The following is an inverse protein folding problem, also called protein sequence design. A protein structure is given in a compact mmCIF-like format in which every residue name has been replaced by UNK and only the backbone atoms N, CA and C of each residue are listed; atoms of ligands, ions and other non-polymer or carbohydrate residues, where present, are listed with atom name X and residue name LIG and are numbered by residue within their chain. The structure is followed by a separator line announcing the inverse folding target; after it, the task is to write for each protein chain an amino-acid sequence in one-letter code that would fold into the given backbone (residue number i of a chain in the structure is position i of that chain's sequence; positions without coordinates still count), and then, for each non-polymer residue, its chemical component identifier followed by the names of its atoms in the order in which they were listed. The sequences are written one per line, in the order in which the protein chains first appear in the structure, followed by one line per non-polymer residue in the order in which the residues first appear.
data_IF_367295157877
#
_entry.id   IF_367295157877
#
_cell.length_a   1.000
_cell.length_b   1.000
_cell.length_c   1.000
_cell.angle_alpha   90.00
_cell.angle_beta   90.00
_cell.angle_gamma   90.00
#
_symmetry.space_group_name_H-M   'P 1'
#
loop_
_entity.id
_entity.type
_entity.pdbx_description
1 polymer ?
#
# COMPACT_ATOMS: atom_id res chain seq x y z
N UNK A 1 1.10 -20.98 11.10
CA UNK A 1 0.16 -21.11 10.99
C UNK A 1 -0.90 -19.59 11.21
N UNK A 2 -0.60 -19.51 10.19
CA UNK A 2 -1.59 -18.15 10.23
C UNK A 2 -2.76 -17.72 9.22
N UNK A 3 -3.35 -19.31 8.81
CA UNK A 3 -4.27 -18.66 8.66
C UNK A 3 -5.58 -18.25 9.12
N UNK A 4 -6.13 -16.91 9.38
CA UNK A 4 -6.99 -16.54 9.90
C UNK A 4 -6.82 -15.70 11.12
N UNK A 5 -6.30 -14.49 11.26
CA UNK A 5 -6.44 -13.27 11.90
C UNK A 5 -7.41 -12.72 10.83
N UNK A 6 -7.53 -12.89 9.80
CA UNK A 6 -8.61 -12.14 9.00
C UNK A 6 -10.10 -12.41 9.66
N UNK A 7 -10.37 -13.16 10.42
CA UNK A 7 -11.73 -13.64 10.95
C UNK A 7 -12.50 -12.69 12.60
N UNK A 8 -11.93 -12.00 13.27
CA UNK A 8 -12.18 -11.16 14.37
C UNK A 8 -11.30 -10.15 14.68
N UNK A 9 -10.08 -9.75 13.81
CA UNK A 9 -9.64 -8.35 14.33
C UNK A 9 -9.42 -7.74 12.85
N UNK A 10 -9.25 -8.23 11.77
CA UNK A 10 -9.18 -7.84 10.34
C UNK A 10 -10.21 -7.14 9.55
N UNK A 11 -11.42 -7.02 10.59
CA UNK A 11 -12.36 -6.64 9.84
C UNK A 11 -12.45 -5.44 9.98
N UNK A 12 -12.43 -4.49 10.19
CA UNK A 12 -12.04 -3.25 10.15
C UNK A 12 -10.90 -2.65 9.27
N UNK A 13 -9.88 -3.75 9.31
CA UNK A 13 -8.97 -3.03 8.26
C UNK A 13 -8.58 -2.69 6.66
N UNK A 14 -9.57 -3.73 6.98
CA UNK A 14 -9.59 -3.76 5.14
C UNK A 14 -10.91 -3.01 4.45
N UNK A 15 -10.94 -1.73 5.26
CA UNK A 15 -11.49 -0.73 4.84
C UNK A 15 -10.31 0.22 5.13
N UNK A 16 -9.21 0.12 5.82
CA UNK A 16 -8.50 1.47 5.78
C UNK A 16 -7.13 1.24 5.26
N UNK A 17 -6.92 1.16 4.51
CA UNK A 17 -5.63 0.16 3.19
C UNK A 17 -5.98 0.03 2.20
N UNK A 18 -5.81 0.73 0.99
CA UNK A 18 -5.94 0.33 -0.24
C UNK A 18 -5.72 -0.89 -0.86
N UNK A 19 -4.63 -1.34 -0.12
CA UNK A 19 -3.88 -2.91 -0.30
C UNK A 19 -3.26 -3.67 0.50
N UNK A 20 -3.14 -4.71 0.61
CA UNK A 20 -2.12 -5.55 1.54
C UNK A 20 -1.32 -6.20 0.76
N UNK A 21 -0.26 -6.45 0.99
CA UNK A 21 0.83 -7.45 0.20
C UNK A 21 0.74 -8.98 1.36
N UNK A 22 0.64 -9.76 0.44
CA UNK A 22 0.71 -11.10 0.80
C UNK A 22 1.87 -11.93 0.45
N UNK A 23 2.86 -12.03 1.84
CA UNK A 23 3.90 -11.61 2.22
C UNK A 23 4.03 -13.24 3.46
N UNK A 24 3.81 -13.99 3.55
CA UNK A 24 3.78 -15.20 4.64
C UNK A 24 3.73 -16.44 4.24
N UNK A 25 3.34 -16.64 2.85
CA UNK A 25 3.31 -17.83 2.28
C UNK A 25 2.89 -17.49 0.74
N UNK A 26 3.80 -18.73 -0.51
CA UNK A 26 3.59 -18.49 -1.28
C UNK A 26 3.15 -19.77 -2.34
N UNK A 27 1.74 -19.86 -2.81
CA UNK A 27 0.67 -20.62 -3.34
C UNK A 27 1.20 -21.21 -4.57
N UNK A 28 1.06 -22.80 -5.03
CA UNK A 28 1.62 -22.84 -6.22
C UNK A 28 0.56 -22.42 -7.48
N UNK A 29 -1.07 -21.96 -6.72
CA UNK A 29 -1.76 -21.25 -7.70
C UNK A 29 -2.49 -19.89 -7.05
N UNK A 30 -2.02 -18.58 -6.80
CA UNK A 30 -2.37 -17.97 -6.08
C UNK A 30 -3.77 -17.09 -6.83
N UNK A 31 -3.89 -17.30 -7.89
CA UNK A 31 -5.23 -16.97 -9.06
C UNK A 31 -6.05 -17.93 -8.27
N UNK A 32 -6.24 -18.87 -8.58
CA UNK A 32 -7.03 -20.28 -8.05
C UNK A 32 -7.54 -20.03 -6.41
N UNK A 33 -6.08 -20.20 -5.58
CA UNK A 33 -6.43 -20.12 -4.39
C UNK A 33 -7.63 -18.49 -3.90
N UNK A 34 -6.82 -17.43 -4.15
CA UNK A 34 -7.12 -16.38 -3.55
C UNK A 34 -8.74 -15.77 -4.54
N UNK A 35 -8.82 -16.15 -5.52
CA UNK A 35 -10.19 -16.00 -6.00
C UNK A 35 -11.30 -17.32 -5.25
N UNK A 36 -11.17 -18.19 -5.02
CA UNK A 36 -12.03 -19.19 -4.32
C UNK A 36 -11.85 -18.81 -2.46
N UNK A 37 -11.16 -17.89 -1.81
CA UNK A 37 -10.77 -17.25 -0.89
C UNK A 37 -11.98 -16.36 -0.86
N UNK A 38 -11.88 -15.34 -1.57
CA UNK A 38 -12.35 -13.77 -1.64
C UNK A 38 -14.13 -14.63 -2.24
N UNK A 39 -14.34 -15.51 -3.05
CA UNK A 39 -15.41 -16.22 -3.65
C UNK A 39 -16.13 -16.23 -2.33
N UNK A 40 -15.50 -16.94 -1.37
CA UNK A 40 -16.59 -17.84 -0.58
C UNK A 40 -16.36 -16.88 0.79
N UNK A 41 -15.58 -15.31 1.00
CA UNK A 41 -15.78 -14.57 1.85
C UNK A 41 -16.73 -13.84 1.26
N UNK A 42 -17.79 -13.29 -0.18
CA UNK A 42 -18.32 -13.00 -0.47
C UNK A 42 -19.74 -13.21 -0.41
N UNK A 43 -19.55 -15.08 -0.25
CA UNK A 43 -20.96 -15.68 -0.48
C UNK A 43 -21.20 -15.61 0.94
N UNK A 44 -20.56 -15.66 2.24
CA UNK A 44 -20.92 -15.48 3.50
C UNK A 44 -21.50 -14.39 3.78
N UNK A 45 -22.83 -14.38 4.89
CA UNK A 45 -23.63 -13.58 4.83
C UNK A 45 -23.09 -12.03 6.06
N UNK A 46 -22.12 -12.64 7.05
CA UNK A 46 -21.22 -11.99 7.99
C UNK A 46 -20.30 -11.00 7.17
N UNK A 47 -19.53 -11.55 5.98
CA UNK A 47 -18.47 -10.80 5.09
C UNK A 47 -18.99 -10.05 4.01
N UNK A 48 -19.93 -10.09 3.19
CA UNK A 48 -20.58 -10.03 1.86
C UNK A 48 -20.26 -8.53 1.64
N UNK A 49 -20.67 -7.85 2.88
CA UNK A 49 -20.65 -6.19 2.35
C UNK A 49 -18.87 -6.03 2.27
N UNK A 50 -17.97 -6.46 3.21
CA UNK A 50 -16.89 -5.96 3.56
C UNK A 50 -15.93 -6.58 1.68
N UNK A 51 -15.69 -7.73 2.02
CA UNK A 51 -14.72 -8.13 0.85
C UNK A 51 -16.19 -7.50 -1.03
N UNK A 52 -17.42 -7.29 -0.79
CA UNK A 52 -17.78 -6.65 -2.29
C UNK A 52 -16.75 -6.25 -2.64
N UNK A 53 -15.82 -5.18 -2.58
CA UNK A 53 -14.77 -4.38 -3.07
C UNK A 53 -13.38 -4.51 -3.00
N UNK A 54 -12.71 -6.15 -2.68
CA UNK A 54 -11.70 -6.46 -2.24
C UNK A 54 -11.45 -7.66 -3.44
N UNK A 55 -10.62 -7.57 -3.75
CA UNK A 55 -10.20 -7.95 -5.25
C UNK A 55 -8.44 -8.38 -5.25
N UNK A 56 -7.94 -9.73 -5.37
CA UNK A 56 -7.21 -10.16 -5.69
C UNK A 56 -5.89 -9.52 -6.99
N UNK A 57 -5.29 -8.87 -6.72
CA UNK A 57 -3.96 -8.35 -7.92
C UNK A 57 -2.86 -9.34 -7.97
N UNK A 58 -2.66 -9.95 -8.79
CA UNK A 58 -1.39 -10.72 -8.67
C UNK A 58 -0.46 -10.04 -9.79
N UNK A 59 0.84 -10.25 -9.40
CA UNK A 59 1.97 -9.44 -10.16
C UNK A 59 2.83 -10.52 -10.23
N UNK A 60 2.71 -11.54 -11.99
CA UNK A 60 3.56 -12.57 -12.49
C UNK A 60 5.00 -12.82 -12.42
N UNK A 61 5.44 -11.35 -12.62
CA UNK A 61 6.96 -11.68 -12.64
C UNK A 61 7.80 -11.50 -11.21
N UNK A 62 7.46 -10.84 -10.10
CA UNK A 62 8.01 -11.40 -8.67
C UNK A 62 7.35 -12.30 -7.91
N UNK A 63 5.73 -13.35 -8.66
CA UNK A 63 4.90 -14.01 -8.36
C UNK A 63 3.95 -13.34 -6.86
N UNK A 64 4.60 -11.84 -6.88
CA UNK A 64 3.53 -10.90 -5.96
C UNK A 64 2.02 -11.07 -5.64
N UNK A 65 1.46 -11.27 -4.51
CA UNK A 65 -0.02 -11.04 -4.50
C UNK A 65 -0.17 -9.80 -3.72
N UNK A 66 -1.62 -9.30 -3.81
CA UNK A 66 -1.94 -8.47 -3.19
C UNK A 66 -3.33 -8.40 -3.11
N UNK A 67 -4.35 -8.07 -1.70
CA UNK A 67 -5.30 -7.78 -1.54
C UNK A 67 -5.15 -6.21 -1.70
N UNK A 68 -6.62 -6.17 -2.43
CA UNK A 68 -6.86 -4.80 -2.91
C UNK A 68 -8.17 -4.08 -2.84
N UNK A 69 -8.30 -3.15 -2.19
CA UNK A 69 -10.16 -2.70 -1.80
C UNK A 69 -9.97 -2.09 -3.03
N UNK A 70 -10.91 -1.91 -4.24
CA UNK A 70 -11.03 -1.55 -5.39
C UNK A 70 -11.18 -0.12 -5.04
N UNK A 71 -12.38 0.07 -4.17
CA UNK A 71 -13.12 1.69 -4.18
C UNK A 71 -12.10 2.37 -3.94
N UNK A 72 -11.35 2.21 -2.86
CA UNK A 72 -9.89 2.94 -2.51
C UNK A 72 -8.59 3.27 -3.39
N UNK A 73 -8.71 1.72 -4.07
CA UNK A 73 -7.80 1.88 -5.37
C UNK A 73 -8.20 3.11 -6.33
N UNK A 74 -9.64 2.94 -6.45
CA UNK A 74 -9.80 4.27 -7.47
C UNK A 74 -9.76 5.65 -7.27
N UNK A 75 -10.12 5.73 -6.18
CA UNK A 75 -9.63 7.17 -5.10
C UNK A 75 -8.50 7.58 -5.25
N UNK A 76 -7.50 6.37 -5.04
CA UNK A 76 -6.19 6.85 -4.94
C UNK A 76 -5.52 7.07 -6.66
N UNK A 77 -5.47 6.28 -7.73
CA UNK A 77 -5.56 6.53 -9.00
C UNK A 77 -6.01 7.60 -9.17
N UNK A 78 -7.18 8.47 -8.84
CA UNK A 78 -7.46 10.05 -8.99
C UNK A 78 -6.54 11.04 -8.47
N UNK A 79 -5.85 10.84 -7.17
CA UNK A 79 -5.39 11.35 -6.31
C UNK A 79 -3.74 11.35 -6.22
N UNK A 80 -3.08 10.86 -7.22
CA UNK A 80 -1.67 10.30 -7.95
C UNK A 80 -1.03 11.76 -8.13
N UNK A 81 -1.67 12.78 -8.12
CA UNK A 81 -1.28 14.36 -8.64
C UNK A 81 -0.67 14.41 -6.99
N UNK A 82 -1.30 14.36 -5.76
CA UNK A 82 -0.89 14.81 -4.29
C UNK A 82 0.14 13.56 -3.97
N UNK A 83 -0.14 12.34 -3.95
CA UNK A 83 0.63 10.96 -3.52
C UNK A 83 0.52 9.72 -4.07
N UNK A 84 1.78 8.63 -4.51
CA UNK A 84 2.96 9.19 -3.91
C UNK A 84 3.75 9.87 -4.36
N UNK A 85 4.78 10.13 -3.75
CA UNK A 85 5.84 11.03 -4.45
C UNK A 85 6.69 10.22 -5.00
N UNK A 86 6.67 9.96 -6.67
CA UNK A 86 8.12 8.60 -7.16
C UNK A 86 9.25 9.45 -6.78
N UNK A 87 10.50 8.11 -6.35
CA UNK A 87 11.62 8.61 -6.10
C UNK A 87 12.80 7.38 -7.10
N UNK A 88 13.13 8.56 -8.12
CA UNK A 88 14.40 7.03 -8.80
C UNK A 88 15.47 7.11 -7.67
N UNK A 89 15.64 5.53 -7.66
CA UNK A 89 16.71 5.49 -6.71
C UNK A 89 18.14 4.87 -8.27
N UNK A 90 18.58 6.10 -8.56
CA UNK A 90 19.93 6.63 -9.07
C UNK A 90 20.91 6.92 -8.23
N UNK A 91 21.37 6.93 -8.57
CA UNK A 91 23.01 8.12 -8.57
C UNK A 91 22.91 9.36 -9.54
N UNK A 92 22.92 10.64 -9.17
CA UNK A 92 21.75 10.98 -8.27
C UNK A 92 20.35 9.99 -8.11
N UNK A 93 19.80 9.76 -6.39
CA UNK A 93 18.42 10.14 -6.35
C UNK A 93 17.70 11.43 -7.05
N UNK A 94 17.13 10.79 -7.78
CA UNK A 94 15.78 11.79 -8.39
C UNK A 94 14.19 11.81 -7.92
N UNK A 95 13.79 12.84 -7.66
CA UNK A 95 12.17 12.94 -7.48
C UNK A 95 11.57 13.11 -8.57
N UNK A 96 10.47 12.41 -9.07
CA UNK A 96 9.45 12.54 -10.06
C UNK A 96 8.62 13.79 -9.89
N UNK A 97 8.08 14.88 -10.54
CA UNK A 97 7.57 15.87 -10.52
C UNK A 97 5.60 15.12 -11.03
N UNK A 98 5.96 14.54 -11.65
CA UNK A 98 4.64 13.94 -12.56
C UNK A 98 4.74 12.25 -12.52
N UNK A 99 3.52 11.48 -12.85
CA UNK A 99 3.52 10.26 -13.19
C UNK A 99 4.25 9.83 -14.02
N UNK A 100 5.26 8.78 -14.07
CA UNK A 100 6.35 7.95 -14.97
C UNK A 100 5.12 7.51 -15.97
N UNK A 101 5.45 7.81 -16.93
CA UNK A 101 4.46 7.21 -18.35
C UNK A 101 4.56 5.64 -18.29
N UNK A 102 5.66 5.04 -18.15
CA UNK A 102 5.50 3.21 -17.82
C UNK A 102 4.35 3.31 -16.78
N UNK A 103 4.72 3.62 -15.96
CA UNK A 103 3.45 3.43 -14.64
C UNK A 103 2.27 4.17 -15.10
N UNK A 104 2.13 5.35 -15.53
CA UNK A 104 0.74 5.15 -15.82
C UNK A 104 -0.27 4.10 -17.03
N UNK A 105 0.48 3.64 -17.79
CA UNK A 105 -0.04 2.77 -18.57
C UNK A 105 -0.55 1.54 -17.88
N UNK A 106 0.42 0.98 -16.86
CA UNK A 106 -0.35 -0.08 -15.85
C UNK A 106 -1.37 0.79 -15.38
N UNK A 107 -1.36 2.05 -14.28
CA UNK A 107 -2.67 2.60 -13.92
C UNK A 107 -3.65 2.44 -14.84
N UNK A 108 -3.87 2.97 -16.39
CA UNK A 108 -5.12 2.75 -16.93
C UNK A 108 -5.83 1.48 -17.32
N UNK A 109 -4.73 0.24 -17.25
CA UNK A 109 -5.77 -0.85 -17.06
C UNK A 109 -6.16 -0.99 -15.90
N UNK A 110 -5.82 -0.78 -14.66
CA UNK A 110 -6.73 -0.49 -13.44
C UNK A 110 -8.00 0.25 -13.20
N UNK A 111 -7.37 1.40 -13.81
CA UNK A 111 -8.49 2.97 -14.07
C UNK A 111 -9.84 2.09 -15.23
N UNK A 112 -9.44 1.17 -16.16
CA UNK A 112 -10.57 0.52 -16.96
C UNK A 112 -11.09 -0.91 -16.16
N UNK A 113 -10.37 -1.30 -15.55
CA UNK A 113 -11.48 -2.38 -14.19
C UNK A 113 -11.83 -1.78 -13.34
N UNK A 114 -11.56 -0.41 -12.76
CA UNK A 114 -12.62 0.02 -11.85
C UNK A 114 -13.68 0.59 -12.71
N UNK A 115 -13.54 0.81 -13.59
CA UNK A 115 -14.45 1.97 -14.06
C UNK A 115 -15.99 1.55 -13.94
N UNK A 116 -16.74 2.47 -13.29
CA UNK A 116 -18.31 2.30 -12.45
C UNK A 116 -19.00 1.35 -13.78
N UNK A 117 -18.50 1.61 -14.95
CA UNK A 117 -19.73 0.82 -16.46
C UNK A 117 -19.31 -0.81 -16.09
N UNK A 118 -17.97 -1.41 -15.58
CA UNK A 118 -18.22 -2.71 -16.01
C UNK A 118 -19.30 -3.56 -14.90
N UNK A 119 -19.52 -4.34 -15.04
CA UNK A 119 -20.55 -5.20 -14.34
C UNK A 119 -20.37 -5.54 -13.14
N UNK A 120 -19.08 -5.95 -12.55
CA UNK A 120 -18.56 -6.10 -11.05
C UNK A 120 -17.15 -6.27 -11.30
N UNK A 121 -16.66 -6.10 -10.20
CA UNK A 121 -15.34 -6.23 -9.29
C UNK A 121 -15.13 -7.85 -9.79
N UNK A 122 -13.96 -8.30 -10.75
CA UNK A 122 -13.13 -9.37 -10.74
C UNK A 122 -13.03 -9.96 -9.69
N UNK A 123 -12.80 -11.50 -9.65
CA UNK A 123 -12.35 -11.70 -7.45
C UNK A 123 -10.51 -11.88 -8.03
N UNK A 124 -10.04 -11.67 -8.68
CA UNK A 124 -8.42 -11.66 -9.52
C UNK A 124 -8.38 -10.81 -10.33
N UNK A 125 -7.30 -10.36 -10.78
CA UNK A 125 -7.03 -9.32 -11.82
C UNK A 125 -5.50 -9.71 -11.54
N UNK A 126 -4.69 -10.01 -13.40
CA UNK A 126 -3.47 -9.96 -13.34
C UNK A 126 -2.82 -9.52 -14.21
N UNK A 127 -1.75 -8.53 -13.17
CA UNK A 127 -0.97 -7.86 -14.60
C UNK A 127 -0.27 -8.44 -15.54
N UNK A 128 -0.06 -7.65 -15.99
CA UNK A 128 0.99 -7.52 -17.41
C UNK A 128 2.56 -8.59 -16.86
N UNK A 129 2.65 -9.40 -17.61
CA UNK A 129 4.13 -10.30 -17.29
C UNK A 129 4.98 -9.69 -17.94
N UNK A 130 4.95 -8.77 -18.38
CA UNK A 130 6.37 -7.84 -18.66
C UNK A 130 6.71 -6.56 -18.31
N UNK A 131 5.48 -6.23 -17.04
CA UNK A 131 6.45 -5.37 -15.94
C UNK A 131 8.01 -5.15 -15.55
N UNK A 132 8.29 -4.35 -15.97
CA UNK A 132 9.72 -3.86 -15.41
C UNK A 132 9.33 -3.50 -14.00
N UNK A 133 10.79 -3.81 -13.28
CA UNK A 133 10.32 -3.82 -11.48
C UNK A 133 10.41 -2.70 -11.39
N UNK A 134 11.07 -1.62 -11.55
CA UNK A 134 11.04 -0.51 -11.18
C UNK A 134 9.62 0.41 -11.29
N UNK A 135 8.32 -0.23 -12.38
CA UNK A 135 7.23 0.16 -12.58
C UNK A 135 6.31 -0.65 -11.32
N UNK A 136 6.85 -2.09 -11.08
CA UNK A 136 6.12 -2.77 -10.04
C UNK A 136 6.39 -2.63 -8.93
N UNK A 137 7.40 -1.96 -8.68
CA UNK A 137 7.63 -1.64 -7.14
C UNK A 137 7.15 -0.45 -6.61
N UNK A 138 7.20 1.01 -7.92
CA UNK A 138 6.33 1.84 -7.74
C UNK A 138 5.10 1.41 -7.42
N UNK A 139 4.02 0.35 -8.72
CA UNK A 139 3.05 -0.02 -8.44
C UNK A 139 2.22 -0.48 -7.12
N UNK A 140 3.46 -1.19 -6.34
CA UNK A 140 3.46 -1.83 -4.96
C UNK A 140 3.23 -0.56 -4.23
N UNK A 141 4.05 0.24 -4.28
CA UNK A 141 3.91 1.55 -3.41
C UNK A 141 2.49 2.45 -3.28
N UNK A 142 1.71 2.47 -4.53
CA UNK A 142 0.84 3.02 -4.61
C UNK A 142 -0.19 2.19 -4.20
N UNK A 143 -0.23 1.03 -4.21
CA UNK A 143 -1.68 -0.20 -4.04
C UNK A 143 -1.31 -0.41 -2.10
N UNK A 144 -0.05 0.05 -1.56
CA UNK A 144 -0.09 -0.19 -0.40
C UNK A 144 -0.06 1.51 0.32
N UNK A 145 -0.39 2.48 -0.33
CA UNK A 145 -0.92 3.75 0.45
C UNK A 145 0.47 4.20 0.75
N UNK A 146 1.58 3.91 -0.15
CA UNK A 146 2.94 4.72 0.77
C UNK A 146 2.77 6.09 0.29
N UNK A 147 3.46 7.04 0.84
CA UNK A 147 3.65 8.81 0.93
C UNK A 147 4.48 8.97 -0.16
N UNK A 148 5.65 7.41 -0.38
CA UNK A 148 6.79 8.07 -1.08
C UNK A 148 7.28 6.43 -1.85
N UNK A 149 7.08 6.53 -3.17
CA UNK A 149 6.92 5.38 -4.24
C UNK A 149 8.05 5.04 -5.04
N UNK A 150 9.09 4.17 -4.63
CA UNK A 150 10.52 3.46 -5.08
C UNK A 150 10.56 3.36 -6.40
N UNK A 151 11.62 4.14 -7.44
CA UNK A 151 11.39 3.39 -8.39
C UNK A 151 12.90 3.04 -9.23
N UNK A 152 13.55 1.65 -8.71
CA UNK A 152 14.71 1.01 -8.67
C UNK A 152 15.39 1.16 -10.00
N UNK A 153 16.57 1.54 -10.00
CA UNK A 153 17.33 1.36 -11.41
C UNK A 153 18.10 -0.04 -11.53
N UNK A 154 17.48 -0.97 -12.40
CA UNK A 154 18.03 -2.33 -12.54
C UNK A 154 19.43 -2.67 -11.80
N UNK A 155 20.41 -1.95 -12.65
CA UNK A 155 22.01 -2.10 -12.86
C UNK A 155 22.33 -1.20 -11.03
N UNK A 156 21.79 -1.05 -10.43
CA UNK A 156 22.34 -0.23 -9.33
C UNK A 156 21.75 -1.03 -7.95
N UNK A 157 22.10 -1.71 -7.47
CA UNK A 157 22.06 -2.75 -6.13
C UNK A 157 22.56 -1.86 -5.16
N UNK A 158 21.72 -2.35 -4.35
CA UNK A 158 21.90 -1.10 -2.16
C UNK A 158 22.32 0.38 -2.92
N UNK A 159 21.60 0.79 -3.82
CA UNK A 159 21.38 2.53 -3.51
C UNK A 159 21.37 3.19 -2.24
N UNK A 160 20.78 2.85 -1.60
CA UNK A 160 20.15 3.11 -0.23
C UNK A 160 20.99 2.93 0.84
N UNK A 161 21.72 1.71 0.49
CA UNK A 161 22.79 1.33 1.68
C UNK A 161 24.01 2.19 2.05
N UNK A 162 23.82 2.52 3.60
CA UNK A 162 24.88 4.03 4.28
C UNK A 162 23.86 5.01 4.01
N UNK A 163 22.84 4.97 3.21
CA UNK A 163 21.92 6.26 3.19
C UNK A 163 21.12 6.68 4.42
N UNK A 164 21.14 7.69 5.39
CA UNK A 164 20.25 8.09 5.62
C UNK A 164 18.44 8.00 5.64
N UNK A 165 18.36 6.97 6.11
CA UNK A 165 16.44 7.10 5.71
C UNK A 165 15.47 7.58 6.88
N UNK A 166 14.64 7.88 6.74
CA UNK A 166 13.43 8.92 7.73
C UNK A 166 12.70 7.75 7.10
N UNK A 167 12.07 7.00 8.40
CA UNK A 167 11.41 5.94 8.79
C UNK A 167 9.99 6.09 9.07
N UNK A 168 8.86 5.92 8.53
CA UNK A 168 7.32 6.28 9.30
C UNK A 168 6.50 4.71 9.49
N UNK A 169 6.14 4.92 10.63
CA UNK A 169 5.14 3.93 11.42
C UNK A 169 3.68 4.40 11.84
N UNK A 170 3.02 3.64 11.40
CA UNK A 170 1.70 3.91 11.45
C UNK A 170 0.77 3.16 12.56
N UNK A 171 0.21 3.25 13.65
CA UNK A 171 -0.29 2.64 14.42
C UNK A 171 -1.89 3.42 14.75
N UNK A 172 -2.71 2.33 14.89
CA UNK A 172 -4.30 2.73 15.23
C UNK A 172 -3.99 2.24 16.80
N UNK A 173 -4.66 3.12 17.94
CA UNK A 173 -4.91 2.86 19.08
C UNK A 173 -6.41 3.11 19.34
N UNK A 174 -6.62 2.02 20.57
CA UNK A 174 -7.77 2.31 21.06
C UNK A 174 -8.26 2.66 22.74
N UNK A 175 -8.72 3.88 23.14
CA UNK A 175 -8.71 3.82 24.70
C UNK A 175 -9.81 3.11 25.39
N UNK A 176 -9.10 1.66 25.85
CA UNK A 176 -9.86 0.87 26.70
C UNK A 176 -9.09 0.73 27.58
N UNK A 177 -10.22 0.27 28.78
CA UNK A 177 -9.69 0.67 30.05
C UNK A 177 -8.86 -0.41 30.73
N UNK A 178 -7.27 0.13 31.39
CA UNK A 178 -6.63 -0.31 32.69
C UNK A 178 -5.88 -1.89 32.00
N UNK A 179 -6.17 -2.19 30.58
CA UNK A 179 -5.49 -2.75 30.05
C UNK A 179 -4.68 -2.42 28.93
N UNK A 180 -3.46 -3.19 29.00
CA UNK A 180 -2.42 -2.85 27.94
C UNK A 180 -2.80 -2.72 26.40
N UNK A 181 -2.42 -1.32 26.48
CA UNK A 181 -2.61 -0.86 24.66
C UNK A 181 -1.53 -2.03 24.18
N UNK A 182 -2.46 -2.60 23.52
CA UNK A 182 -1.04 -2.85 22.29
C UNK A 182 -1.17 -2.11 20.72
N UNK A 183 -0.63 -1.13 20.65
CA UNK A 183 -0.74 -0.41 18.81
C UNK A 183 -0.84 -1.59 17.72
N UNK A 184 -1.73 -1.30 17.14
CA UNK A 184 -1.90 -1.86 15.91
C UNK A 184 -1.40 -1.30 14.75
N UNK A 185 -0.05 -2.21 14.16
CA UNK A 185 0.81 -1.96 12.87
C UNK A 185 -0.59 -1.91 11.80
N UNK A 186 -0.59 -0.26 11.01
CA UNK A 186 -1.21 -0.25 9.78
C UNK A 186 0.08 -0.47 8.50
N UNK A 187 0.77 0.68 8.43
CA UNK A 187 1.86 0.87 7.68
C UNK A 187 2.85 1.16 8.20
N UNK A 188 4.09 0.59 7.37
CA UNK A 188 5.22 0.84 7.40
C UNK A 188 6.32 1.15 6.65
N UNK A 189 6.87 2.17 6.30
CA UNK A 189 7.81 2.69 4.96
C UNK A 189 8.55 3.42 5.33
N UNK A 190 9.85 3.89 4.01
CA UNK A 190 10.76 4.79 4.41
C UNK A 190 10.75 5.68 3.34
N UNK A 191 11.75 6.95 2.95
CA UNK A 191 12.05 7.85 2.24
C UNK A 191 13.95 8.20 2.75
N UNK A 192 14.68 8.52 1.65
CA UNK A 192 15.85 8.96 1.79
C UNK A 192 15.64 10.45 2.73
N UNK A 193 16.20 10.35 3.71
CA UNK A 193 15.97 12.10 4.24
C UNK A 193 16.57 13.00 3.85
N UNK A 194 17.93 13.12 3.00
CA UNK A 194 18.45 13.98 2.19
C UNK A 194 17.37 14.74 1.62
N UNK A 195 16.48 14.10 0.47
CA UNK A 195 15.22 14.96 -0.14
C UNK A 195 14.82 15.51 0.64
N UNK A 196 14.85 15.95 1.68
CA UNK A 196 13.91 17.00 2.39
C UNK A 196 14.42 18.21 2.25
N UNK A 197 15.93 18.20 1.79
CA UNK A 197 16.15 19.99 1.74
C UNK A 197 15.98 20.06 -0.21
N UNK A 198 15.61 19.48 -1.00
CA UNK A 198 15.23 19.96 -2.30
C UNK A 198 13.87 20.30 -2.17
N UNK A 199 13.43 19.24 -1.62
CA UNK A 199 11.59 18.64 -2.03
C UNK A 199 10.87 18.91 -0.49
N UNK A 200 10.24 20.27 -0.17
CA UNK A 200 9.95 20.73 1.27
C UNK A 200 8.61 19.47 1.55
N UNK A 201 8.14 19.47 0.03
CA UNK A 201 6.97 18.21 0.91
C UNK A 201 7.02 16.70 1.36
N UNK A 202 8.43 16.71 1.44
CA UNK A 202 8.97 14.94 1.78
C UNK A 202 9.48 15.45 3.25
N UNK A 203 9.26 17.06 3.82
CA UNK A 203 9.97 16.63 5.24
C UNK A 203 9.07 15.63 6.22
N UNK A 204 9.18 15.51 6.91
CA UNK A 204 8.72 14.68 8.40
C UNK A 204 7.96 14.91 8.41
N UNK A 205 7.40 15.76 9.04
CA UNK A 205 5.96 16.66 9.31
C UNK A 205 5.05 16.28 7.83
N UNK A 206 5.20 16.87 7.11
CA UNK A 206 4.30 17.06 6.06
C UNK A 206 3.78 15.25 5.54
N UNK A 207 4.67 14.51 5.87
CA UNK A 207 4.46 12.72 5.30
C UNK A 207 3.42 12.23 6.77
N UNK A 208 3.99 12.67 7.89
CA UNK A 208 3.05 12.27 8.92
C UNK A 208 1.99 13.46 8.86
N UNK A 209 2.19 14.47 8.61
CA UNK A 209 0.72 15.36 8.81
C UNK A 209 -0.58 14.31 6.94
N UNK A 210 -0.17 14.29 6.35
CA UNK A 210 -0.71 13.45 5.15
C UNK A 210 -1.10 12.06 5.99
N UNK A 211 -0.08 11.22 6.42
CA UNK A 211 -0.98 9.84 6.70
C UNK A 211 -1.87 10.11 7.53
N UNK A 212 -1.89 10.99 8.47
CA UNK A 212 -2.63 11.35 9.51
C UNK A 212 -4.06 11.94 9.13
N UNK A 213 -3.82 12.69 8.13
CA UNK A 213 -4.82 12.82 7.49
C UNK A 213 -6.19 11.78 6.80
N UNK A 214 -4.94 10.86 5.70
CA UNK A 214 -5.18 9.84 5.22
C UNK A 214 -6.46 9.16 5.89
N UNK A 215 -5.52 8.07 6.90
CA UNK A 215 -6.07 7.38 8.13
C UNK A 215 -7.23 8.13 8.50
N UNK A 216 -7.38 9.38 9.05
CA UNK A 216 -8.11 10.13 10.01
C UNK A 216 -9.31 10.23 8.70
N UNK A 217 -9.57 10.32 7.90
CA UNK A 217 -10.39 10.59 6.95
C UNK A 217 -11.65 9.17 6.69
N UNK A 218 -10.43 7.90 6.67
CA UNK A 218 -11.00 6.81 6.60
C UNK A 218 -12.01 6.07 7.62
N UNK A 219 -11.37 6.29 9.18
CA UNK A 219 -11.63 6.40 10.37
C UNK A 219 -12.46 6.96 10.72
N UNK A 220 -13.60 8.25 10.05
CA UNK A 220 -14.54 8.89 10.22
C UNK A 220 -15.79 8.25 9.20
N UNK A 221 -15.05 7.40 8.55
CA UNK A 221 -16.65 6.82 7.57
C UNK A 221 -16.86 5.15 8.53
N UNK A 222 -15.81 5.35 9.52
CA UNK A 222 -16.24 4.02 10.17
C UNK A 222 -16.89 3.96 11.45
N UNK A 223 -17.26 5.80 11.67
CA UNK A 223 -18.00 6.54 12.78
C UNK A 223 -17.66 6.12 14.05
N UNK A 224 -16.32 5.21 14.02
CA UNK A 224 -16.03 4.93 15.84
C UNK A 224 -14.74 6.17 16.23
N UNK A 225 -15.38 7.21 16.97
CA UNK A 225 -14.25 8.20 17.24
C UNK A 225 -13.41 8.04 18.22
N UNK A 226 -13.24 6.24 19.12
CA UNK A 226 -12.22 6.07 19.91
C UNK A 226 -10.94 5.68 19.23
N UNK A 227 -11.24 5.40 18.02
CA UNK A 227 -9.74 5.18 17.59
C UNK A 227 -9.15 6.14 17.44
N UNK A 228 -7.74 6.12 17.40
CA UNK A 228 -6.62 7.52 17.32
C UNK A 228 -5.59 6.66 16.16
N UNK A 229 -5.07 7.36 15.39
CA UNK A 229 -3.93 7.42 14.40
C UNK A 229 -3.01 8.03 14.86
N UNK A 230 -1.08 7.28 15.36
CA UNK A 230 -0.50 7.86 15.47
C UNK A 230 0.64 7.32 14.35
N UNK A 231 1.45 8.48 14.39
CA UNK A 231 2.47 8.50 13.59
C UNK A 231 3.51 8.45 13.97
N UNK A 232 4.39 7.94 13.88
CA UNK A 232 6.35 8.17 14.44
C UNK A 232 7.02 8.07 13.17
N UNK A 233 7.84 8.97 13.55
CA UNK A 233 9.02 9.34 12.78
C UNK A 233 10.64 8.80 13.09
N UNK A 234 11.57 8.22 12.51
CA UNK A 234 12.47 7.90 13.39
C UNK A 234 13.34 8.10 11.81
N UNK A 235 14.83 8.49 12.21
CA UNK A 235 16.04 8.91 10.58
C UNK A 235 17.19 7.38 11.45
N UNK A 236 17.50 6.94 10.25
CA UNK A 236 18.13 5.68 10.74
C UNK A 236 18.93 5.07 9.19
N UNK A 237 20.53 5.00 9.60
CA UNK A 237 20.82 4.64 8.40
C UNK A 237 21.62 2.93 8.77
N UNK A 238 20.77 2.22 7.29
CA UNK A 238 21.06 0.85 7.17
C UNK A 238 22.25 -0.08 6.37
N UNK A 239 22.92 -0.76 6.69
CA UNK A 239 24.28 -0.97 6.63
C UNK A 239 23.72 -1.76 5.23
N UNK A 240 22.26 -2.30 4.80
CA UNK A 240 22.05 -3.19 4.15
C UNK A 240 20.35 -2.91 3.66
N UNK A 241 19.98 -2.42 2.62
CA UNK A 241 18.48 -2.21 2.07
C UNK A 241 18.37 -2.93 1.15
N UNK A 242 17.48 -3.93 0.75
CA UNK A 242 17.09 -4.84 -0.41
C UNK A 242 15.40 -3.99 -0.54
N UNK A 243 15.05 -4.67 -2.08
CA UNK A 243 13.29 -4.52 -2.43
C UNK A 243 13.07 -5.62 -2.89
#
# INVERSE_FOLDING_TARGET
MAFLYLTSTAYPLAAFRTGYLVDLFYPKDPISLFSNLIASLRASPFTSSLFSTVLHVYEPASEQSFFVNSTLLAQRIEELDKFPIFVRLGSPIEVFQQIPDRLDHVLDSLRALLHPSNAGIPLSYTLPADIPTDVAVALAGVLLDYAVAYMPVPSQEHVLSGVPLDFYESTLTWPQGEGREHPWFIMKFSCPAHLTEDYPALTPTKIMICIQMMFQNRLSVLGDRTVQVNVEHTTKTLAHVAF
#
